data_IF_260435283871
#
_entry.id   IF_260435283871
#
_cell.length_a   1.000
_cell.length_b   1.000
_cell.length_c   1.000
_cell.angle_alpha   90.00
_cell.angle_beta   90.00
_cell.angle_gamma   90.00
#
_symmetry.space_group_name_H-M   'P 1'
#
loop_
_entity.id
_entity.type
_entity.pdbx_description
1 polymer ?
#
# COMPACT_ATOMS: atom_id res chain seq x y z
N UNK A 1 -4.40 23.37 -57.90
CA UNK A 1 -4.18 25.00 -58.35
C UNK A 1 -3.82 24.75 -56.41
N UNK A 2 -3.11 24.90 -55.92
CA UNK A 2 -2.87 25.46 -54.48
C UNK A 2 -2.91 24.72 -53.62
N UNK A 3 -2.70 24.18 -53.05
CA UNK A 3 -0.94 23.78 -52.21
C UNK A 3 -0.25 24.69 -51.62
N UNK A 4 -0.33 24.92 -50.36
CA UNK A 4 0.82 25.69 -49.06
C UNK A 4 0.45 24.49 -48.12
N UNK A 5 1.39 23.63 -47.81
CA UNK A 5 2.05 22.69 -47.14
C UNK A 5 3.08 24.23 -46.43
N UNK A 6 3.00 24.44 -45.10
CA UNK A 6 4.75 24.76 -44.13
C UNK A 6 4.53 26.41 -43.53
N UNK A 7 3.62 25.84 -42.04
CA UNK A 7 4.78 26.56 -40.84
C UNK A 7 4.95 25.81 -39.96
N UNK A 8 6.17 25.18 -40.16
CA UNK A 8 6.95 24.14 -39.32
C UNK A 8 7.39 25.03 -38.04
N UNK A 9 7.10 24.61 -36.78
CA UNK A 9 8.10 24.94 -35.73
C UNK A 9 7.78 25.89 -34.42
N UNK A 10 7.36 25.21 -33.51
CA UNK A 10 7.46 25.83 -31.89
C UNK A 10 6.65 25.03 -30.95
N UNK A 11 7.26 24.42 -30.41
CA UNK A 11 6.95 23.23 -28.85
C UNK A 11 6.29 24.11 -28.15
N UNK A 12 5.04 23.88 -27.54
CA UNK A 12 4.46 23.55 -26.43
C UNK A 12 3.23 22.23 -26.32
N UNK A 13 3.96 21.80 -26.47
CA UNK A 13 3.84 20.09 -25.52
C UNK A 13 4.11 20.24 -24.47
N UNK A 14 3.18 20.37 -23.41
CA UNK A 14 3.68 20.12 -21.96
C UNK A 14 2.92 20.78 -21.18
N UNK A 15 1.34 20.63 -21.35
CA UNK A 15 -0.26 20.92 -20.31
C UNK A 15 -0.58 19.98 -20.10
N UNK A 16 -0.46 18.90 -19.38
CA UNK A 16 -0.57 18.05 -18.22
C UNK A 16 -2.41 17.35 -19.30
N UNK A 17 -1.39 16.51 -19.93
CA UNK A 17 -2.85 15.38 -19.90
C UNK A 17 -2.14 14.47 -17.90
N UNK A 18 -2.88 14.78 -17.12
CA UNK A 18 -2.61 13.83 -16.12
C UNK A 18 -3.05 12.64 -16.64
N UNK A 19 -2.06 11.80 -16.61
CA UNK A 19 -2.42 10.20 -17.29
C UNK A 19 -2.86 9.51 -16.11
N UNK A 20 -3.81 9.04 -16.31
CA UNK A 20 -4.27 8.30 -15.14
C UNK A 20 -3.13 7.67 -14.91
N UNK A 21 -2.78 7.29 -13.98
CA UNK A 21 -2.01 6.31 -13.55
C UNK A 21 -2.91 5.82 -13.00
N UNK A 22 -3.21 4.51 -13.74
CA UNK A 22 -3.82 3.15 -12.87
C UNK A 22 -3.08 3.22 -11.96
N UNK A 23 -4.04 3.57 -10.16
CA UNK A 23 -3.61 3.79 -9.40
C UNK A 23 -4.01 2.06 -8.67
N UNK A 24 -2.48 1.12 -9.71
CA UNK A 24 -2.32 -0.29 -9.36
C UNK A 24 -1.42 -0.44 -8.35
N UNK A 25 -1.70 -1.43 -7.47
CA UNK A 25 -0.58 -1.51 -6.70
C UNK A 25 0.86 -2.07 -7.25
N UNK A 26 1.72 -1.44 -7.05
CA UNK A 26 3.28 -1.72 -7.59
C UNK A 26 3.81 -3.08 -6.32
N UNK A 27 4.49 -3.81 -7.19
CA UNK A 27 5.06 -4.91 -6.29
C UNK A 27 6.25 -5.15 -6.80
N UNK A 28 6.85 -5.44 -5.60
CA UNK A 28 8.50 -5.75 -5.61
C UNK A 28 9.26 -6.99 -5.00
N UNK A 29 10.38 -7.09 -5.83
CA UNK A 29 10.76 -8.11 -5.20
C UNK A 29 11.53 -8.58 -3.79
N UNK A 30 11.55 -9.44 -3.20
CA UNK A 30 11.85 -9.17 -2.06
C UNK A 30 13.11 -9.89 -1.83
N UNK A 31 14.43 -8.92 -1.80
CA UNK A 31 15.70 -8.99 -2.10
C UNK A 31 15.98 -9.81 -2.95
N UNK A 32 16.89 -10.95 -2.81
CA UNK A 32 16.97 -12.29 -3.66
C UNK A 32 16.27 -13.52 -3.47
N UNK A 33 15.23 -13.58 -3.01
CA UNK A 33 13.96 -13.83 -3.07
C UNK A 33 13.12 -14.07 -3.79
N UNK A 34 12.23 -14.94 -4.68
CA UNK A 34 11.43 -15.12 -5.78
C UNK A 34 10.13 -14.60 -4.88
N UNK A 35 10.21 -14.14 -3.69
CA UNK A 35 8.65 -13.40 -3.14
C UNK A 35 8.20 -12.22 -3.99
N UNK A 36 6.99 -11.55 -4.80
CA UNK A 36 7.13 -10.03 -4.94
C UNK A 36 5.70 -10.13 -3.74
N UNK A 37 6.45 -8.77 -2.91
CA UNK A 37 5.69 -8.39 -2.20
C UNK A 37 4.94 -6.51 -2.83
N UNK A 38 4.04 -6.13 -2.11
CA UNK A 38 3.39 -4.86 -2.13
C UNK A 38 4.23 -3.57 -1.94
N UNK A 39 4.38 -2.75 -2.54
CA UNK A 39 5.38 -1.67 -2.33
C UNK A 39 5.10 -0.97 -1.26
N UNK A 40 4.07 -0.96 -0.83
CA UNK A 40 3.51 -0.71 1.03
C UNK A 40 3.07 -1.92 1.79
N UNK A 41 3.53 -1.91 2.93
CA UNK A 41 3.09 -2.98 4.08
C UNK A 41 2.00 -2.30 4.68
N UNK A 42 1.62 -3.17 5.37
CA UNK A 42 0.63 -3.21 6.52
C UNK A 42 1.14 -3.03 7.26
N UNK A 43 1.22 -2.28 8.67
CA UNK A 43 1.91 -2.08 9.98
C UNK A 43 0.58 -2.80 10.91
N UNK A 44 0.83 -3.08 11.96
CA UNK A 44 -0.44 -3.84 12.97
C UNK A 44 -0.01 -3.16 14.41
N UNK A 45 1.23 -2.81 14.67
CA UNK A 45 1.63 -1.99 16.26
C UNK A 45 0.15 -1.57 17.01
N UNK A 46 -0.65 -1.19 16.48
CA UNK A 46 -1.77 -0.92 17.09
C UNK A 46 -3.16 -1.39 17.87
N UNK A 47 -3.16 -2.78 16.92
CA UNK A 47 -3.86 -3.48 17.11
C UNK A 47 -4.10 -4.37 18.77
N UNK A 48 -5.44 -4.56 19.09
CA UNK A 48 -5.54 -4.54 20.46
C UNK A 48 -5.08 -3.35 22.13
N UNK A 49 -4.71 -2.30 21.56
CA UNK A 49 -4.63 -1.34 21.86
C UNK A 49 -5.46 -0.03 21.79
N UNK A 50 -5.14 0.37 20.94
CA UNK A 50 -5.22 1.77 20.23
C UNK A 50 -7.12 1.53 19.02
N UNK A 51 -6.73 0.37 18.15
CA UNK A 51 -7.56 0.09 17.61
C UNK A 51 -8.13 -1.77 18.09
N UNK A 52 -9.19 -1.53 17.90
CA UNK A 52 -10.31 -2.57 17.84
C UNK A 52 -9.48 -4.07 17.19
N UNK A 53 -10.51 -5.02 17.68
CA UNK A 53 -10.44 -6.55 16.48
C UNK A 53 -10.87 -6.30 15.29
N UNK A 54 -12.66 -5.46 15.53
CA UNK A 54 -12.99 -4.90 14.14
C UNK A 54 -12.25 -4.04 13.25
N UNK A 55 -11.47 -3.16 13.99
CA UNK A 55 -10.98 -2.23 12.98
C UNK A 55 -9.95 -2.70 12.29
N UNK A 56 -9.00 -3.42 13.09
CA UNK A 56 -7.85 -4.20 12.14
C UNK A 56 -8.62 -5.02 11.01
N UNK A 57 -9.69 -5.94 11.46
CA UNK A 57 -9.89 -6.67 10.13
C UNK A 57 -11.30 -5.33 9.16
N UNK A 58 -11.23 -4.56 9.33
CA UNK A 58 -11.48 -3.26 8.53
C UNK A 58 -10.27 -2.89 7.35
N UNK A 59 -8.93 -2.48 8.53
CA UNK A 59 -7.85 -2.40 7.79
C UNK A 59 -7.46 -3.15 6.71
N UNK A 60 -7.27 -4.96 7.58
CA UNK A 60 -6.80 -5.99 6.77
C UNK A 60 -7.70 -6.33 5.25
N UNK A 61 -8.87 -5.45 5.01
CA UNK A 61 -10.20 -5.69 4.78
C UNK A 61 -9.93 -4.43 3.17
N UNK A 62 -9.53 -3.64 3.96
CA UNK A 62 -9.33 -2.28 2.73
C UNK A 62 -7.58 -2.58 2.23
N UNK A 63 -6.59 -3.08 2.85
CA UNK A 63 -5.68 -3.22 2.14
C UNK A 63 -5.53 -4.59 0.96
N UNK A 64 -6.50 -5.13 1.18
CA UNK A 64 -6.67 -6.66 0.62
C UNK A 64 -7.25 -6.18 -0.95
N UNK A 65 -8.22 -4.92 -0.55
CA UNK A 65 -8.72 -4.17 -2.00
C UNK A 65 -7.85 -3.83 -2.77
N UNK A 66 -6.72 -2.92 -1.85
CA UNK A 66 -6.29 -2.55 -2.39
C UNK A 66 -4.50 -3.25 -3.10
N UNK A 67 -5.17 -4.72 -3.42
CA UNK A 67 -3.88 -5.88 -3.77
C UNK A 67 -2.62 -6.13 -2.66
N UNK A 68 -2.75 -4.94 -1.50
CA UNK A 68 -1.42 -4.98 -0.24
C UNK A 68 -1.46 -6.88 -0.15
N UNK A 69 -0.12 -7.21 0.15
CA UNK A 69 -0.09 -8.54 0.04
C UNK A 69 1.19 -8.71 1.67
N UNK A 70 1.14 -7.43 2.31
CA UNK A 70 2.37 -7.61 2.95
C UNK A 70 2.65 -7.24 4.27
N UNK A 71 2.15 -7.65 5.28
CA UNK A 71 1.24 -7.63 6.68
C UNK A 71 2.45 -8.03 7.76
N UNK A 72 2.96 -6.63 8.85
CA UNK A 72 4.21 -6.48 9.38
C UNK A 72 3.50 -6.78 11.08
N UNK A 73 3.99 -7.70 11.55
CA UNK A 73 3.39 -7.53 13.20
C UNK A 73 4.64 -8.10 14.21
N UNK A 74 4.90 -8.17 15.57
CA UNK A 74 5.95 -8.38 16.57
C UNK A 74 5.07 -9.15 17.85
N UNK A 75 5.44 -10.18 18.36
CA UNK A 75 5.39 -11.14 19.51
C UNK A 75 4.96 -9.79 20.69
N UNK A 76 6.01 -8.28 20.69
CA UNK A 76 5.32 -7.60 21.28
C UNK A 76 4.08 -6.34 21.01
N UNK A 77 4.12 -6.60 20.04
CA UNK A 77 2.49 -5.69 19.92
C UNK A 77 1.28 -6.10 20.59
N UNK A 78 0.70 -4.75 20.94
CA UNK A 78 0.32 -3.53 20.59
C UNK A 78 1.31 -2.76 21.72
N UNK A 79 1.93 -1.41 20.56
CA UNK A 79 2.56 -0.29 21.97
C UNK A 79 1.58 0.61 22.25
N UNK A 80 1.63 1.13 23.30
CA UNK A 80 2.84 1.14 24.40
C UNK A 80 2.86 -0.56 25.01
N UNK A 81 4.16 -1.38 24.61
CA UNK A 81 3.89 -2.42 25.81
C UNK A 81 3.51 -2.57 26.88
N UNK A 82 2.65 -3.91 27.05
CA UNK A 82 2.40 -3.88 28.71
C UNK A 82 1.82 -5.27 28.95
N UNK A 83 2.30 -6.06 30.44
CA UNK A 83 2.10 -6.94 30.27
C UNK A 83 0.68 -8.06 29.80
N UNK A 84 -0.25 -7.24 29.90
CA UNK A 84 -1.34 -7.02 29.85
C UNK A 84 -2.26 -7.80 28.26
N UNK A 85 -1.35 -6.47 27.12
CA UNK A 85 -1.88 -6.90 25.98
C UNK A 85 -0.56 -7.55 24.82
N UNK A 86 0.43 -8.22 25.73
CA UNK A 86 1.58 -8.82 24.98
C UNK A 86 0.66 -9.89 23.79
N UNK A 87 1.76 -10.11 23.16
CA UNK A 87 0.88 -11.12 21.69
C UNK A 87 -0.41 -10.58 21.28
N UNK A 88 -1.19 -9.39 21.65
CA UNK A 88 -2.26 -9.32 21.43
C UNK A 88 -2.59 -9.14 19.76
N UNK A 89 -1.95 -8.62 19.16
CA UNK A 89 -2.03 -8.03 17.76
C UNK A 89 -1.96 -9.53 16.98
N UNK A 90 -0.83 -10.44 17.60
CA UNK A 90 -0.72 -11.99 17.06
C UNK A 90 -1.83 -12.43 17.16
N UNK A 91 -2.96 -12.43 18.32
CA UNK A 91 -4.04 -13.36 18.25
C UNK A 91 -5.02 -12.60 17.55
N UNK A 92 -5.10 -11.31 17.88
CA UNK A 92 -6.23 -10.35 16.14
C UNK A 92 -6.17 -11.21 15.13
N UNK A 93 -5.01 -10.86 14.57
CA UNK A 93 -4.38 -11.75 13.30
C UNK A 93 -4.97 -13.03 12.63
N UNK A 94 -4.82 -13.67 13.79
CA UNK A 94 -4.99 -15.35 13.88
C UNK A 94 -6.68 -15.72 14.26
N UNK A 95 -7.30 -14.77 14.32
CA UNK A 95 -8.85 -14.80 14.58
C UNK A 95 -9.72 -15.32 13.04
#
# INVERSE_FOLDING_TARGET
MNDQSAFYGSPVSSCIFLNQTETSMQFRKLGKTDLSVSAICLGTMTWGEQNTQDEAFEQIRMAKDAKVNFLDTAEMYPVPPRGETYTKTESIIGE
#
